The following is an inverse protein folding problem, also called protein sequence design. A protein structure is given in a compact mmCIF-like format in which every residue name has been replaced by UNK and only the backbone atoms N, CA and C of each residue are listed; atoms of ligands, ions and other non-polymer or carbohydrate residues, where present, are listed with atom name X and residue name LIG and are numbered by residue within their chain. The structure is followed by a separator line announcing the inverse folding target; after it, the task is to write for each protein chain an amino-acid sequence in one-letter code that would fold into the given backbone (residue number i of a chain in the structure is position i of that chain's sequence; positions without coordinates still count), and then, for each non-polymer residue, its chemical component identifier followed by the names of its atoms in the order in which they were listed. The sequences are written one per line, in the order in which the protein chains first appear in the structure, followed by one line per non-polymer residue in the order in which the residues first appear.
data_IF_424748036401
#
_entry.id   IF_424748036401
#
_cell.length_a   1.000
_cell.length_b   1.000
_cell.length_c   1.000
_cell.angle_alpha   90.00
_cell.angle_beta   90.00
_cell.angle_gamma   90.00
#
_symmetry.space_group_name_H-M   'P 1'
#
loop_
_entity.id
_entity.type
_entity.pdbx_description
1 polymer ?
#
# COMPACT_ATOMS: atom_id res chain seq x y z
N UNK A 1 -47.70 33.27 25.21
CA UNK A 1 -47.58 32.67 23.47
C UNK A 1 -46.21 31.64 23.64
N UNK A 2 -46.29 31.01 25.08
CA UNK A 2 -44.87 30.43 25.52
C UNK A 2 -45.46 29.26 26.32
N UNK A 3 -46.61 28.41 25.50
CA UNK A 3 -46.81 26.69 26.12
C UNK A 3 -46.50 25.40 25.03
N UNK A 4 -46.56 26.00 23.23
CA UNK A 4 -46.54 25.29 22.54
C UNK A 4 -45.42 25.51 21.89
N UNK A 5 -44.26 26.14 22.25
CA UNK A 5 -42.62 26.18 21.90
C UNK A 5 -42.25 24.98 22.87
N UNK A 6 -42.41 24.83 23.96
CA UNK A 6 -41.91 23.60 24.66
C UNK A 6 -42.84 22.03 24.65
N UNK A 7 -43.54 21.96 23.85
CA UNK A 7 -44.82 21.00 23.64
C UNK A 7 -43.86 20.38 21.55
N UNK A 8 -43.36 21.23 20.87
CA UNK A 8 -42.79 20.85 19.64
C UNK A 8 -41.09 21.26 19.68
N UNK A 9 -40.59 21.49 20.96
CA UNK A 9 -39.39 20.74 21.21
C UNK A 9 -38.76 19.29 21.83
N UNK A 10 -40.05 19.19 23.17
CA UNK A 10 -40.35 17.55 23.22
C UNK A 10 -40.17 16.87 22.18
N UNK A 11 -41.38 17.04 21.18
CA UNK A 11 -41.62 16.07 20.17
C UNK A 11 -40.26 15.65 19.09
N UNK A 12 -39.71 17.11 19.08
CA UNK A 12 -38.32 16.88 18.18
C UNK A 12 -37.06 15.72 18.59
N UNK A 13 -37.07 15.92 19.96
CA UNK A 13 -35.96 14.90 20.20
C UNK A 13 -36.50 13.48 20.68
N UNK A 14 -37.42 13.23 20.62
CA UNK A 14 -37.94 11.63 20.70
C UNK A 14 -37.89 11.02 18.81
N UNK A 15 -38.00 12.48 17.91
CA UNK A 15 -37.78 11.37 16.70
C UNK A 15 -36.36 11.40 16.22
N UNK A 16 -35.25 12.01 16.91
CA UNK A 16 -33.86 11.84 16.73
C UNK A 16 -33.78 10.52 17.40
N UNK A 17 -34.01 9.94 18.86
CA UNK A 17 -33.89 8.71 19.44
C UNK A 17 -34.51 7.13 18.51
N UNK A 18 -35.18 7.30 17.82
CA UNK A 18 -35.81 6.43 17.13
C UNK A 18 -35.21 5.96 15.62
N UNK A 19 -34.64 7.03 15.44
CA UNK A 19 -33.67 6.29 13.69
C UNK A 19 -32.01 6.18 14.22
N UNK A 20 -31.56 6.15 15.25
CA UNK A 20 -30.01 5.70 15.78
C UNK A 20 -30.16 4.44 16.53
N UNK A 21 -30.87 3.78 16.88
CA UNK A 21 -31.11 2.19 17.64
C UNK A 21 -31.47 1.55 16.44
N UNK A 22 -31.45 1.60 14.97
CA UNK A 22 -31.50 0.55 14.23
C UNK A 22 -30.03 0.15 13.42
N UNK A 23 -28.99 0.90 14.05
CA UNK A 23 -27.62 0.70 13.55
C UNK A 23 -26.55 -0.02 14.84
N UNK A 24 -26.75 0.25 16.22
CA UNK A 24 -26.56 -0.33 17.00
C UNK A 24 -26.93 -1.46 17.78
N UNK A 25 -27.97 -2.06 17.24
CA UNK A 25 -29.16 -3.05 17.53
C UNK A 25 -28.33 -4.32 17.27
N UNK A 26 -28.06 -4.38 15.55
CA UNK A 26 -27.21 -5.70 15.19
C UNK A 26 -25.61 -5.80 15.69
N UNK A 27 -25.17 -4.81 15.92
CA UNK A 27 -23.85 -5.17 16.18
C UNK A 27 -23.80 -5.42 17.99
N UNK A 28 -24.35 -5.52 18.69
CA UNK A 28 -24.76 -5.31 20.31
C UNK A 28 -25.26 -7.15 20.22
N UNK A 29 -26.31 -7.34 19.72
CA UNK A 29 -26.96 -8.51 19.88
C UNK A 29 -25.56 -10.03 19.45
N UNK A 30 -24.76 -9.79 18.47
CA UNK A 30 -23.54 -10.23 17.87
C UNK A 30 -22.59 -10.56 18.98
N UNK A 31 -22.61 -9.57 19.57
CA UNK A 31 -21.56 -9.69 20.92
C UNK A 31 -22.19 -10.34 22.36
N UNK A 32 -23.47 -10.24 22.52
CA UNK A 32 -23.76 -10.60 23.99
C UNK A 32 -24.30 -12.67 23.81
N UNK A 33 -23.88 -13.11 22.56
CA UNK A 33 -24.48 -14.73 22.25
C UNK A 33 -23.26 -15.39 22.25
N UNK A 34 -22.39 -15.17 22.88
CA UNK A 34 -21.09 -16.22 21.99
C UNK A 34 -19.92 -16.13 24.25
N UNK A 35 -20.88 -16.19 25.26
CA UNK A 35 -20.36 -16.25 26.73
C UNK A 35 -20.82 -17.28 27.53
N UNK A 36 -20.50 -18.68 26.63
CA UNK A 36 -20.91 -20.04 27.31
C UNK A 36 -20.59 -21.37 26.45
N UNK A 37 -20.20 -21.36 26.39
CA UNK A 37 -19.68 -22.80 25.35
C UNK A 37 -18.04 -22.95 26.40
N UNK A 38 -18.18 -23.60 27.13
CA UNK A 38 -16.13 -24.08 27.67
C UNK A 38 -15.87 -24.84 26.19
N UNK A 39 -14.74 -24.37 25.35
CA UNK A 39 -13.84 -24.93 24.66
C UNK A 39 -12.54 -24.12 25.02
N UNK A 40 -12.38 -25.50 25.52
CA UNK A 40 -11.05 -25.94 25.89
C UNK A 40 -9.89 -24.88 25.64
N UNK A 41 -9.25 -24.89 26.80
CA UNK A 41 -7.69 -24.06 26.71
C UNK A 41 -6.79 -25.09 25.99
N UNK A 42 -6.79 -24.93 24.98
CA UNK A 42 -6.09 -26.24 24.29
C UNK A 42 -5.09 -24.87 23.26
N UNK A 43 -4.14 -24.70 23.32
CA UNK A 43 -3.00 -25.10 22.24
C UNK A 43 -2.88 -23.36 22.48
N UNK A 44 -2.48 -22.28 23.14
CA UNK A 44 -1.70 -20.71 22.17
C UNK A 44 -0.45 -21.98 21.41
N UNK A 45 -0.44 -21.47 20.26
CA UNK A 45 0.06 -22.15 19.16
C UNK A 45 1.48 -21.12 19.49
N UNK A 46 2.41 -22.18 20.65
CA UNK A 46 3.51 -22.19 20.49
C UNK A 46 4.60 -22.83 19.74
N UNK A 47 6.06 -22.03 18.78
CA UNK A 47 6.53 -22.70 18.25
C UNK A 47 6.70 -23.94 18.15
N UNK A 48 6.53 -24.17 16.69
CA UNK A 48 7.03 -25.84 16.98
C UNK A 48 8.67 -26.12 16.86
N UNK A 49 8.44 -27.11 18.21
CA UNK A 49 9.71 -27.68 18.57
C UNK A 49 10.10 -28.75 18.26
N UNK A 50 9.39 -29.72 17.69
CA UNK A 50 9.81 -31.27 17.85
C UNK A 50 10.18 -31.15 17.20
N UNK A 51 11.67 -31.96 16.70
CA UNK A 51 12.25 -32.07 15.76
C UNK A 51 13.28 -31.29 15.13
N UNK A 52 13.23 -30.22 15.96
CA UNK A 52 14.14 -29.05 14.92
C UNK A 52 15.11 -28.40 16.35
N UNK A 53 16.08 -28.20 15.27
CA UNK A 53 17.45 -27.97 16.05
C UNK A 53 17.18 -26.76 16.63
N UNK A 54 17.78 -26.85 18.13
CA UNK A 54 18.01 -25.41 19.21
C UNK A 54 18.84 -24.90 19.29
N UNK A 55 18.73 -23.18 19.05
CA UNK A 55 19.83 -22.56 19.62
C UNK A 55 19.51 -21.60 20.53
N UNK A 56 20.78 -21.22 21.28
CA UNK A 56 20.56 -20.10 22.77
C UNK A 56 20.13 -18.54 21.31
N UNK A 57 18.96 -17.65 22.31
CA UNK A 57 18.97 -16.92 21.35
C UNK A 57 19.79 -15.41 21.92
N UNK A 58 20.88 -15.34 23.02
CA UNK A 58 21.72 -14.71 22.87
C UNK A 58 22.75 -14.61 22.11
N UNK A 59 23.31 -15.89 22.18
CA UNK A 59 24.41 -16.56 21.03
C UNK A 59 23.83 -15.63 19.32
N UNK A 60 22.37 -16.54 19.14
CA UNK A 60 22.18 -15.73 17.85
C UNK A 60 21.68 -14.27 17.40
N UNK A 61 22.14 -14.08 18.64
CA UNK A 61 21.52 -11.92 18.40
C UNK A 61 23.22 -11.60 18.57
N UNK A 62 24.14 -12.69 18.98
CA UNK A 62 25.75 -11.98 18.22
C UNK A 62 26.06 -12.59 17.03
N UNK A 63 25.39 -13.72 16.77
CA UNK A 63 26.02 -14.34 15.33
C UNK A 63 25.09 -14.46 13.96
N UNK A 64 24.03 -13.95 13.97
CA UNK A 64 23.04 -14.17 13.26
C UNK A 64 23.22 -12.63 12.03
N UNK A 65 23.70 -12.69 10.80
CA UNK A 65 23.70 -11.62 9.92
C UNK A 65 22.43 -10.39 9.95
N UNK A 66 21.38 -11.14 10.38
CA UNK A 66 19.80 -10.41 10.18
C UNK A 66 19.30 -10.99 11.45
N UNK A 67 18.57 -10.00 12.00
CA UNK A 67 17.85 -10.04 13.44
C UNK A 67 16.67 -9.28 13.13
N UNK A 68 15.08 -9.92 12.43
CA UNK A 68 13.91 -9.16 12.17
C UNK A 68 13.28 -9.44 13.72
N UNK A 69 12.14 -8.75 13.95
CA UNK A 69 11.25 -8.78 14.40
C UNK A 69 9.84 -8.62 13.30
N UNK A 70 9.31 -9.52 14.43
CA UNK A 70 7.99 -9.91 13.32
C UNK A 70 6.86 -10.46 14.21
N UNK A 71 5.75 -10.44 14.11
CA UNK A 71 4.13 -10.44 14.27
C UNK A 71 3.18 -11.29 13.67
N UNK A 72 2.54 -11.80 14.14
CA UNK A 72 1.60 -12.90 13.59
C UNK A 72 0.21 -12.72 14.93
N UNK A 73 -0.75 -12.30 13.89
CA UNK A 73 -1.94 -12.21 15.48
C UNK A 73 -1.69 -11.66 16.31
N UNK A 74 -0.95 -10.44 16.25
CA UNK A 74 -0.23 -10.33 18.13
C UNK A 74 0.63 -10.14 18.77
N UNK A 75 1.17 -11.86 18.10
CA UNK A 75 2.30 -12.47 19.00
C UNK A 75 3.38 -11.91 18.28
N UNK A 76 4.48 -12.00 19.05
CA UNK A 76 5.23 -11.36 18.83
C UNK A 76 6.92 -12.32 19.05
N UNK A 77 7.46 -12.55 18.01
CA UNK A 77 8.67 -13.09 17.61
C UNK A 77 9.90 -12.30 16.67
N UNK A 78 10.69 -13.12 17.31
CA UNK A 78 12.55 -12.81 17.05
C UNK A 78 12.99 -13.72 15.74
N UNK A 79 12.84 -13.75 15.02
CA UNK A 79 14.00 -13.98 13.16
C UNK A 79 15.17 -14.12 13.31
N UNK A 80 16.17 -15.16 13.35
CA UNK A 80 17.43 -14.75 12.80
C UNK A 80 17.87 -15.65 12.08
N UNK A 81 18.97 -14.81 10.95
CA UNK A 81 18.99 -15.29 9.71
C UNK A 81 21.08 -15.74 10.13
N UNK A 82 21.05 -16.92 10.29
CA UNK A 82 22.59 -17.63 10.93
C UNK A 82 23.22 -18.18 9.47
N UNK A 83 24.25 -18.02 8.92
CA UNK A 83 25.47 -18.48 8.06
C UNK A 83 25.86 -19.91 9.03
N UNK A 84 25.56 -20.86 8.22
CA UNK A 84 26.34 -21.97 8.83
C UNK A 84 28.10 -22.26 8.37
N UNK A 85 27.82 -21.63 7.07
CA UNK A 85 29.15 -21.12 6.95
C UNK A 85 29.38 -19.93 5.54
N UNK A 86 30.31 -19.19 6.11
CA UNK A 86 30.22 -17.90 5.31
C UNK A 86 31.61 -17.19 5.20
N UNK A 87 31.93 -16.91 4.24
CA UNK A 87 32.70 -16.17 3.36
C UNK A 87 33.08 -14.79 2.90
N UNK A 88 33.37 -13.75 3.35
CA UNK A 88 33.31 -12.73 3.23
C UNK A 88 34.56 -11.78 2.45
N UNK A 89 34.42 -11.36 1.33
CA UNK A 89 34.83 -10.40 0.11
C UNK A 89 34.62 -9.02 0.28
N UNK A 90 35.08 -8.33 -0.26
CA UNK A 90 35.45 -6.52 -0.45
C UNK A 90 34.96 -7.10 -2.23
N UNK A 91 34.05 -6.22 -2.39
CA UNK A 91 33.60 -5.86 -4.37
C UNK A 91 34.83 -5.62 -4.78
N UNK A 92 35.16 -5.59 -5.85
CA UNK A 92 36.17 -5.29 -6.71
C UNK A 92 36.11 -3.74 -7.71
N UNK A 93 34.52 -3.95 -7.87
CA UNK A 93 33.77 -3.13 -8.63
C UNK A 93 32.43 -2.98 -8.54
N UNK A 94 31.77 -1.70 -8.79
CA UNK A 94 30.46 -1.53 -8.02
C UNK A 94 29.61 -2.25 -8.93
N UNK A 95 28.19 -2.61 -8.75
CA UNK A 95 27.38 -3.35 -9.46
C UNK A 95 26.03 -4.03 -8.54
N UNK A 96 25.29 -4.46 -8.46
CA UNK A 96 23.89 -4.88 -7.70
C UNK A 96 23.88 -5.13 -6.96
N UNK A 97 25.22 -5.58 -6.21
CA UNK A 97 25.35 -5.48 -4.89
C UNK A 97 26.12 -4.96 -3.67
N UNK A 98 26.45 -3.41 -4.54
CA UNK A 98 26.82 -2.61 -3.85
C UNK A 98 27.93 -1.72 -4.54
N UNK A 99 28.26 -0.89 -3.72
CA UNK A 99 29.51 -0.25 -3.99
C UNK A 99 30.80 -0.94 -3.96
N UNK A 100 31.75 -0.51 -4.43
CA UNK A 100 33.39 -0.76 -4.69
C UNK A 100 33.53 -0.81 -3.41
N UNK A 101 34.60 -1.94 -2.94
CA UNK A 101 35.02 -1.81 -1.41
C UNK A 101 33.47 -2.14 -0.35
N UNK A 102 32.49 -2.18 -0.60
CA UNK A 102 31.25 -2.75 0.28
C UNK A 102 31.76 -4.48 0.73
N UNK A 103 31.36 -4.72 1.81
CA UNK A 103 31.45 -6.15 2.50
C UNK A 103 30.80 -7.10 1.38
N UNK A 104 30.86 -7.70 1.18
CA UNK A 104 29.42 -9.26 0.98
C UNK A 104 30.01 -10.27 1.53
N UNK A 105 28.67 -10.81 1.97
CA UNK A 105 28.62 -12.21 2.90
C UNK A 105 28.32 -13.11 1.54
N UNK A 106 29.08 -14.27 1.05
CA UNK A 106 28.31 -15.54 0.75
C UNK A 106 28.15 -16.72 1.78
N UNK A 107 27.75 -17.41 1.87
CA UNK A 107 27.39 -18.79 2.09
C UNK A 107 25.69 -19.75 2.62
N UNK A 108 25.60 -20.68 3.05
CA UNK A 108 24.57 -21.65 3.67
C UNK A 108 24.09 -21.00 4.72
N UNK A 109 22.90 -20.08 4.72
CA UNK A 109 22.13 -19.29 5.53
C UNK A 109 20.99 -20.55 6.41
N UNK A 110 21.00 -20.80 7.66
CA UNK A 110 19.87 -21.36 8.36
C UNK A 110 18.62 -20.28 9.13
N UNK A 111 17.77 -20.40 8.61
CA UNK A 111 16.20 -19.10 9.93
C UNK A 111 16.23 -20.14 11.17
N UNK A 112 16.13 -19.38 12.15
CA UNK A 112 15.70 -19.48 13.33
C UNK A 112 14.81 -18.73 14.11
N UNK A 113 13.73 -19.07 14.99
CA UNK A 113 12.77 -18.47 15.10
C UNK A 113 12.07 -18.28 16.70
N UNK A 114 12.13 -17.61 17.42
CA UNK A 114 11.74 -17.96 18.85
C UNK A 114 10.54 -16.69 19.25
N UNK A 115 10.17 -17.15 19.96
CA UNK A 115 9.07 -16.21 20.71
C UNK A 115 9.86 -14.80 21.41
N UNK A 116 9.11 -14.05 21.06
CA UNK A 116 9.97 -12.82 21.82
C UNK A 116 10.31 -12.83 23.28
N UNK A 117 11.78 -12.79 23.32
CA UNK A 117 12.49 -12.88 25.20
C UNK A 117 12.48 -13.93 25.12
N UNK A 118 12.16 -15.37 24.83
CA UNK A 118 12.44 -16.85 24.85
C UNK A 118 13.85 -16.76 24.72
N UNK A 119 14.22 -17.72 25.56
CA UNK A 119 15.70 -18.11 25.83
C UNK A 119 16.21 -18.98 24.61
N UNK A 120 15.73 -19.66 23.56
CA UNK A 120 15.97 -20.24 22.50
C UNK A 120 15.09 -20.32 21.34
N UNK A 121 15.56 -20.44 20.46
CA UNK A 121 14.97 -20.02 19.23
C UNK A 121 15.45 -21.75 18.28
N UNK A 122 14.24 -21.78 17.21
CA UNK A 122 14.13 -22.98 16.75
C UNK A 122 14.54 -23.27 15.03
N UNK A 123 15.15 -23.76 14.29
CA UNK A 123 14.97 -23.90 13.44
C UNK A 123 14.31 -24.19 12.59
N UNK A 124 14.13 -23.42 10.90
CA UNK A 124 12.66 -23.30 10.28
C UNK A 124 13.36 -24.00 9.40
N UNK A 125 12.35 -24.90 8.86
CA UNK A 125 12.47 -25.60 7.29
C UNK A 125 12.26 -24.67 6.02
N UNK A 126 12.92 -23.63 5.81
CA UNK A 126 13.38 -22.64 4.83
C UNK A 126 14.40 -22.54 4.40
N UNK A 127 13.98 -21.34 3.42
CA UNK A 127 15.56 -21.57 2.27
C UNK A 127 16.00 -22.70 1.36
N UNK A 128 16.39 -22.59 0.21
CA UNK A 128 17.09 -23.63 -0.34
C UNK A 128 18.61 -23.63 0.43
N UNK A 129 19.00 -25.16 -0.35
CA UNK A 129 20.59 -25.85 0.19
C UNK A 129 21.24 -24.89 -1.13
N UNK A 130 21.13 -23.64 -1.65
CA UNK A 130 22.22 -22.98 -2.75
C UNK A 130 22.29 -21.57 -1.57
N UNK A 131 24.10 -21.44 -1.45
CA UNK A 131 24.53 -20.35 -1.30
C UNK A 131 24.02 -19.19 -1.25
N UNK A 132 23.32 -18.03 -0.51
CA UNK A 132 22.77 -16.76 -0.29
C UNK A 132 23.89 -15.83 -0.27
N UNK A 133 23.56 -15.05 -0.88
CA UNK A 133 24.66 -13.91 -0.85
C UNK A 133 23.92 -12.35 -0.77
N UNK A 134 24.91 -11.61 0.50
CA UNK A 134 24.42 -9.93 1.00
C UNK A 134 25.49 -9.25 1.42
N UNK A 135 24.91 -8.07 1.30
CA UNK A 135 25.36 -7.01 1.73
C UNK A 135 25.14 -6.25 2.69
N UNK A 136 25.63 -5.52 3.62
CA UNK A 136 25.02 -5.26 5.00
C UNK A 136 24.46 -3.90 4.58
N UNK A 137 24.98 -3.20 3.53
CA UNK A 137 24.07 -1.71 2.97
C UNK A 137 23.19 -1.93 2.15
N UNK A 138 23.04 -3.15 1.38
CA UNK A 138 21.98 -3.69 0.55
C UNK A 138 20.88 -4.60 1.29
N UNK A 139 20.34 -3.79 1.50
CA UNK A 139 18.64 -4.77 2.31
C UNK A 139 18.45 -5.97 1.54
N UNK A 140 18.94 -7.08 2.07
CA UNK A 140 19.08 -8.71 1.78
C UNK A 140 18.06 -9.31 2.37
N UNK A 141 17.45 -8.87 3.83
CA UNK A 141 16.62 -9.26 4.69
C UNK A 141 15.49 -8.50 5.53
N UNK A 142 14.64 -8.35 5.56
CA UNK A 142 13.80 -7.69 5.88
C UNK A 142 12.43 -7.91 6.33
N UNK A 143 11.38 -7.49 7.38
CA UNK A 143 10.01 -7.22 7.33
C UNK A 143 9.21 -6.63 6.66
N UNK A 144 8.29 -6.83 6.29
CA UNK A 144 7.25 -6.60 6.08
C UNK A 144 5.93 -6.26 6.65
N UNK A 145 5.53 -5.10 7.34
CA UNK A 145 4.51 -4.97 8.31
C UNK A 145 3.17 -5.05 7.37
N UNK A 146 2.15 -5.72 7.99
CA UNK A 146 0.95 -5.85 7.17
C UNK A 146 -0.19 -6.31 8.37
N UNK A 147 -0.43 -5.37 8.82
CA UNK A 147 -1.40 -4.55 9.90
C UNK A 147 -0.73 -5.68 11.11
N UNK A 148 -1.67 -6.58 11.21
CA UNK A 148 -1.28 -7.46 12.70
C UNK A 148 -0.05 -9.24 11.96
N UNK A 149 -0.20 -9.26 10.56
CA UNK A 149 1.12 -10.20 10.40
C UNK A 149 2.31 -8.83 9.78
N UNK A 150 3.72 -9.96 9.81
CA UNK A 150 4.54 -9.72 9.38
C UNK A 150 5.03 -10.51 8.38
N UNK A 151 5.39 -10.14 6.97
CA UNK A 151 6.07 -11.09 5.71
C UNK A 151 7.54 -10.82 5.73
N UNK A 152 8.38 -12.00 6.28
CA UNK A 152 9.58 -11.69 6.13
C UNK A 152 10.21 -11.36 4.52
N UNK A 153 11.16 -11.19 4.20
CA UNK A 153 11.51 -11.03 2.55
C UNK A 153 12.59 -11.38 2.41
N UNK A 154 13.23 -12.20 2.13
CA UNK A 154 14.73 -12.09 1.49
C UNK A 154 15.13 -12.03 0.37
N UNK A 155 15.92 -11.59 0.28
CA UNK A 155 16.19 -10.81 -1.48
C UNK A 155 17.37 -11.24 -2.12
N UNK A 156 17.55 -11.62 -3.18
CA UNK A 156 18.97 -12.33 -3.46
C UNK A 156 19.10 -11.33 -5.21
N UNK A 157 20.50 -10.88 -5.33
CA UNK A 157 20.94 -10.70 -6.54
C UNK A 157 20.34 -11.55 -7.57
N UNK A 158 19.96 -10.96 -8.99
CA UNK A 158 20.28 -11.82 -10.24
C UNK A 158 20.02 -10.70 -11.49
N UNK A 159 21.55 -11.67 -11.88
CA UNK A 159 22.23 -10.89 -12.95
C UNK A 159 22.71 -9.17 -12.93
N UNK A 160 22.73 -8.27 -12.92
CA UNK A 160 23.53 -7.07 -13.07
C UNK A 160 22.70 -6.10 -12.61
N UNK A 161 21.31 -6.20 -12.34
CA UNK A 161 20.58 -4.75 -11.75
C UNK A 161 19.07 -5.15 -10.95
N UNK A 162 18.96 -6.88 -11.47
CA UNK A 162 17.74 -7.37 -10.98
C UNK A 162 18.01 -8.33 -9.31
N UNK A 163 16.59 -8.35 -8.80
CA UNK A 163 16.39 -9.35 -7.43
C UNK A 163 15.41 -9.97 -7.54
N UNK A 164 16.09 -11.20 -7.33
CA UNK A 164 14.74 -12.46 -7.12
C UNK A 164 13.93 -12.10 -5.26
N UNK A 165 12.82 -12.01 -4.94
CA UNK A 165 12.32 -12.04 -3.70
C UNK A 165 11.65 -13.02 -3.01
N UNK A 166 11.90 -13.51 -1.79
CA UNK A 166 11.36 -15.31 -1.33
C UNK A 166 10.50 -14.01 0.31
N UNK A 167 9.46 -14.68 0.31
CA UNK A 167 8.56 -14.08 1.32
C UNK A 167 8.34 -15.41 1.67
N UNK A 168 8.26 -14.78 3.19
CA UNK A 168 7.90 -16.40 4.14
C UNK A 168 6.79 -14.94 5.16
N UNK A 169 5.65 -16.28 5.73
CA UNK A 169 5.02 -15.25 6.92
C UNK A 169 4.75 -16.55 7.99
N UNK A 170 4.63 -16.42 8.86
CA UNK A 170 4.61 -17.03 9.81
C UNK A 170 2.78 -17.59 10.30
N UNK A 171 2.94 -18.88 10.22
CA UNK A 171 1.36 -19.50 10.02
C UNK A 171 1.88 -20.79 11.08
N UNK A 172 0.55 -20.73 12.03
CA UNK A 172 0.82 -22.04 13.09
C UNK A 172 1.93 -22.20 14.07
N UNK A 173 2.99 -21.21 13.92
CA UNK A 173 4.77 -21.00 14.71
C UNK A 173 5.45 -21.79 14.08
N UNK A 174 5.40 -21.58 12.89
CA UNK A 174 6.53 -21.81 11.44
C UNK A 174 5.97 -20.93 10.77
N UNK A 175 7.70 -20.27 10.17
CA UNK A 175 7.65 -19.45 9.04
C UNK A 175 7.41 -20.66 7.92
N UNK A 176 6.64 -20.31 6.68
CA UNK A 176 6.04 -20.99 5.29
C UNK A 176 6.26 -19.96 4.50
N UNK A 177 6.83 -20.29 3.42
CA UNK A 177 6.82 -19.39 2.43
C UNK A 177 5.07 -19.36 1.67
N UNK A 178 5.30 -17.86 1.39
CA UNK A 178 4.31 -16.86 0.93
C UNK A 178 4.21 -17.22 -0.60
N UNK A 179 3.36 -17.98 -0.88
CA UNK A 179 2.94 -18.29 -2.41
C UNK A 179 2.80 -17.35 -3.13
N UNK A 180 3.11 -17.23 -4.37
CA UNK A 180 2.68 -16.06 -5.65
C UNK A 180 2.55 -16.87 -7.05
N UNK A 181 1.41 -16.87 -7.80
CA UNK A 181 1.09 -17.71 -8.60
C UNK A 181 2.21 -17.46 -9.71
N UNK A 182 1.75 -16.46 -10.49
CA UNK A 182 2.81 -15.85 -11.57
C UNK A 182 4.15 -15.48 -10.69
N UNK A 183 4.78 -15.29 -9.69
CA UNK A 183 5.79 -15.14 -9.02
C UNK A 183 5.51 -13.63 -8.50
N UNK A 184 6.47 -13.10 -7.73
CA UNK A 184 7.37 -11.86 -7.95
C UNK A 184 8.10 -11.82 -8.81
N UNK A 185 8.38 -11.84 -10.48
CA UNK A 185 9.68 -12.05 -10.97
C UNK A 185 10.30 -10.48 -10.68
N UNK A 186 11.71 -10.75 -11.02
CA UNK A 186 12.67 -10.42 -10.61
C UNK A 186 12.19 -8.21 -10.52
N UNK A 187 12.55 -8.64 -9.41
CA UNK A 187 12.40 -6.68 -8.89
C UNK A 187 13.58 -6.11 -9.24
N UNK A 188 13.48 -4.30 -9.56
CA UNK A 188 14.37 -3.45 -9.62
C UNK A 188 15.18 -2.92 -8.15
N UNK A 189 16.22 -3.56 -8.13
CA UNK A 189 16.88 -3.01 -6.97
C UNK A 189 16.25 -4.07 -5.46
N UNK A 190 16.36 -3.93 -4.23
CA UNK A 190 15.98 -4.89 -3.32
C UNK A 190 15.28 -4.24 -2.94
N UNK A 191 14.24 -3.65 -2.70
CA UNK A 191 13.13 -3.28 -2.05
C UNK A 191 11.67 -3.41 -2.38
N UNK A 192 10.94 -4.01 -1.80
CA UNK A 192 9.41 -4.31 -1.65
C UNK A 192 9.05 -3.35 -0.48
N UNK A 193 8.03 -2.74 -1.08
CA UNK A 193 7.30 -2.04 0.17
C UNK A 193 6.26 -2.62 0.73
N UNK A 194 5.91 -2.33 1.85
CA UNK A 194 4.57 -2.54 2.49
C UNK A 194 3.41 -1.17 2.68
N UNK A 195 2.52 -1.49 1.93
CA UNK A 195 1.81 -0.36 1.71
C UNK A 195 0.06 -0.30 2.21
N UNK A 196 -0.54 0.27 2.70
CA UNK A 196 -1.79 0.27 3.63
C UNK A 196 -2.50 -1.05 4.44
N UNK A 197 -1.11 -1.40 4.99
CA UNK A 197 -1.19 -2.33 5.82
C UNK A 197 -1.91 -3.58 5.25
N UNK A 198 -2.22 -3.86 4.03
CA UNK A 198 -2.64 -5.18 3.41
C UNK A 198 -2.02 -5.41 1.82
N UNK A 199 -1.15 -4.72 1.45
CA UNK A 199 -0.66 -5.20 -0.10
C UNK A 199 0.73 -4.43 -0.03
N UNK A 200 1.38 -5.38 -0.99
CA UNK A 200 3.15 -4.74 -0.76
C UNK A 200 3.01 -4.49 -2.89
N UNK A 201 4.18 -3.16 -2.56
CA UNK A 201 4.52 -3.03 -4.06
C UNK A 201 5.64 -3.41 -4.32
N UNK A 202 5.94 -3.74 -5.50
CA UNK A 202 7.33 -3.72 -6.10
C UNK A 202 7.66 -3.08 -7.24
N UNK A 203 8.73 -3.25 -7.88
CA UNK A 203 9.11 -2.30 -9.40
C UNK A 203 9.63 -3.15 -10.09
N UNK A 204 9.78 -3.68 -11.19
CA UNK A 204 10.40 -3.94 -12.09
C UNK A 204 10.62 -3.37 -13.50
N UNK A 205 11.71 -3.79 -14.36
CA UNK A 205 12.30 -3.55 -15.63
C UNK A 205 11.26 -4.45 -16.59
N UNK A 206 11.03 -3.51 -17.85
CA UNK A 206 10.93 -4.85 -19.08
C UNK A 206 11.80 -4.64 -19.28
N UNK A 207 12.45 -6.41 -19.84
CA UNK A 207 13.26 -6.37 -21.41
C UNK A 207 14.46 -4.68 -21.35
N UNK A 208 15.46 -5.29 -20.35
CA UNK A 208 16.71 -4.96 -20.12
C UNK A 208 16.43 -3.62 -20.02
N UNK A 209 15.91 -2.92 -19.64
CA UNK A 209 15.05 -1.07 -18.71
C UNK A 209 13.97 -0.41 -19.95
N UNK A 210 13.64 -1.19 -20.92
CA UNK A 210 12.75 -0.76 -22.16
C UNK A 210 11.13 -0.18 -21.40
N UNK A 211 10.91 -0.64 -20.21
CA UNK A 211 10.10 -0.18 -19.40
C UNK A 211 10.05 -0.20 -18.17
N UNK A 212 9.23 0.36 -17.28
CA UNK A 212 8.89 0.35 -15.64
C UNK A 212 7.60 -0.20 -15.70
N UNK A 213 7.66 -1.21 -14.46
CA UNK A 213 6.33 -2.08 -14.22
C UNK A 213 5.81 -1.83 -12.57
N UNK A 214 4.93 -0.83 -12.02
CA UNK A 214 4.69 -0.81 -10.55
C UNK A 214 3.94 -2.35 -10.39
N UNK A 215 3.60 -3.15 -9.51
CA UNK A 215 3.01 -3.91 -9.55
C UNK A 215 2.41 -4.21 -7.83
N UNK A 216 1.26 -3.94 -7.79
CA UNK A 216 0.35 -4.21 -6.26
C UNK A 216 0.00 -5.43 -6.22
N UNK A 217 0.09 -6.55 -5.11
CA UNK A 217 -0.34 -7.36 -4.21
C UNK A 217 -0.86 -7.35 -2.72
N UNK A 218 -1.95 -8.10 -3.51
CA UNK A 218 -2.73 -8.14 -2.19
C UNK A 218 -2.34 -9.64 -1.67
N UNK A 219 -2.25 -9.58 -0.30
CA UNK A 219 -1.75 -10.61 0.80
C UNK A 219 -3.47 -11.77 1.36
N UNK A 220 -3.27 -12.95 1.15
CA UNK A 220 -4.30 -13.84 1.46
C UNK A 220 -3.44 -14.20 2.54
N UNK A 221 -4.07 -14.05 3.69
CA UNK A 221 -3.79 -14.88 5.07
C UNK A 221 -4.31 -15.84 5.57
N UNK A 222 -4.98 -16.48 5.23
CA UNK A 222 -5.09 -17.80 4.98
C UNK A 222 -4.33 -18.55 4.38
N UNK A 223 -4.47 -18.21 2.77
CA UNK A 223 -3.53 -19.22 1.91
C UNK A 223 -2.64 -18.81 2.04
N UNK A 224 -1.96 -18.17 2.45
CA UNK A 224 -0.40 -17.40 2.66
C UNK A 224 -0.18 -17.37 1.25
N UNK A 225 -1.07 -16.59 0.10
CA UNK A 225 -0.79 -16.07 -1.18
C UNK A 225 -0.66 -15.12 -1.18
N UNK A 226 -0.11 -14.28 -2.24
CA UNK A 226 -0.02 -13.16 -3.06
C UNK A 226 -0.70 -12.95 -4.33
N UNK A 227 -1.61 -12.25 -4.53
CA UNK A 227 -2.39 -11.96 -5.66
C UNK A 227 -1.87 -10.50 -6.70
N UNK A 228 -1.45 -10.48 -7.94
CA UNK A 228 -1.60 -9.33 -8.26
C UNK A 228 -2.72 -8.72 -7.98
N UNK A 229 -3.41 -7.49 -7.68
CA UNK A 229 -4.57 -6.73 -7.65
C UNK A 229 -4.25 -5.30 -8.79
N UNK A 230 -3.14 -4.69 -9.15
CA UNK A 230 -2.96 -3.74 -10.00
C UNK A 230 -1.40 -3.60 -10.60
N UNK A 231 -1.58 -3.50 -11.89
CA UNK A 231 -0.64 -3.45 -12.47
C UNK A 231 -0.38 -2.04 -13.42
N UNK A 232 1.13 -1.33 -13.60
CA UNK A 232 0.95 0.08 -13.90
C UNK A 232 2.45 -0.34 -15.28
N UNK A 233 2.08 -0.37 -16.49
CA UNK A 233 3.58 -0.60 -17.30
C UNK A 233 3.37 1.06 -18.02
N UNK A 234 4.78 1.69 -17.70
CA UNK A 234 5.37 2.58 -18.40
C UNK A 234 6.30 2.74 -19.26
N UNK A 235 6.18 2.53 -20.58
CA UNK A 235 6.78 2.31 -21.87
C UNK A 235 6.58 3.51 -23.25
N UNK A 236 6.90 3.45 -24.18
CA UNK A 236 7.14 4.36 -25.01
C UNK A 236 6.24 3.55 -26.03
N UNK A 237 5.86 3.00 -25.89
CA UNK A 237 5.16 1.87 -27.12
C UNK A 237 3.56 2.55 -27.12
N UNK A 238 2.93 2.44 -25.48
CA UNK A 238 1.71 2.64 -25.49
C UNK A 238 1.88 4.38 -24.25
N UNK A 239 2.85 4.94 -24.17
CA UNK A 239 2.62 6.28 -23.63
C UNK A 239 3.51 7.32 -24.04
N UNK A 240 3.41 8.13 -24.28
CA UNK A 240 4.39 9.40 -25.38
C UNK A 240 5.35 9.99 -24.14
N UNK A 241 6.34 9.50 -23.89
CA UNK A 241 7.84 9.51 -22.73
C UNK A 241 6.92 8.62 -21.48
N UNK A 242 6.50 7.78 -21.83
CA UNK A 242 6.51 6.63 -20.93
C UNK A 242 7.69 6.08 -19.98
N UNK A 243 8.98 6.16 -20.48
CA UNK A 243 10.33 5.93 -20.48
C UNK A 243 10.81 7.18 -18.94
N UNK A 244 10.50 8.16 -19.25
CA UNK A 244 10.39 9.73 -18.73
C UNK A 244 9.67 9.43 -17.26
N UNK A 245 8.29 8.99 -17.49
CA UNK A 245 7.19 9.02 -16.90
C UNK A 245 7.56 8.07 -15.78
N UNK A 246 7.81 7.09 -15.68
CA UNK A 246 8.15 5.61 -15.56
C UNK A 246 9.41 6.08 -14.27
N UNK A 247 10.78 6.45 -14.74
CA UNK A 247 11.42 6.59 -13.75
C UNK A 247 11.19 7.58 -12.76
N UNK A 248 10.44 8.62 -13.00
CA UNK A 248 10.08 9.85 -12.27
C UNK A 248 8.98 9.49 -10.94
N UNK A 249 8.07 8.60 -11.49
CA UNK A 249 7.59 7.45 -10.69
C UNK A 249 8.30 6.48 -9.65
N UNK A 250 9.56 6.07 -10.32
CA UNK A 250 10.27 5.10 -9.24
C UNK A 250 10.92 5.98 -8.57
N UNK A 251 11.59 7.64 -9.03
CA UNK A 251 12.41 8.45 -7.79
C UNK A 251 11.67 8.83 -6.73
N UNK A 252 10.07 8.95 -7.11
CA UNK A 252 8.92 8.70 -6.03
C UNK A 252 8.85 8.13 -5.17
N UNK A 253 8.76 6.86 -5.57
CA UNK A 253 8.87 5.69 -5.15
C UNK A 253 9.40 5.37 -4.00
N UNK A 254 11.18 5.25 -4.46
CA UNK A 254 11.91 5.05 -4.01
C UNK A 254 12.40 6.30 -2.91
N UNK A 255 11.87 7.24 -2.81
CA UNK A 255 12.07 8.23 -2.13
C UNK A 255 12.03 8.29 -0.33
N UNK A 256 10.92 7.59 -0.12
CA UNK A 256 10.64 7.36 1.12
C UNK A 256 9.52 5.90 1.43
N UNK A 257 9.30 5.49 2.60
CA UNK A 257 9.07 3.93 2.71
C UNK A 257 7.52 4.20 2.13
N UNK A 258 6.82 5.44 2.69
CA UNK A 258 5.33 5.63 2.68
C UNK A 258 4.71 5.82 1.17
N UNK A 259 6.11 6.44 0.67
CA UNK A 259 5.77 6.56 -0.92
C UNK A 259 5.42 5.17 -1.46
N UNK A 260 4.59 5.18 -2.24
CA UNK A 260 3.98 4.41 -3.02
C UNK A 260 3.01 4.45 -4.52
N UNK A 261 3.25 3.91 -5.35
CA UNK A 261 2.87 4.30 -6.90
C UNK A 261 1.21 4.54 -6.46
N UNK A 262 0.32 5.14 -7.07
CA UNK A 262 -1.05 4.95 -7.25
C UNK A 262 -1.73 3.68 -7.49
N UNK A 263 -2.57 2.72 -6.51
CA UNK A 263 -3.64 1.76 -6.93
C UNK A 263 -4.23 2.17 -6.75
N UNK A 264 -5.15 0.80 -6.52
CA UNK A 264 -6.64 0.67 -6.41
C UNK A 264 -7.55 1.70 -7.87
N UNK A 265 -7.63 0.71 -9.07
CA UNK A 265 -8.49 1.39 -10.10
C UNK A 265 -10.19 1.86 -9.78
N UNK A 266 -10.00 3.23 -9.41
CA UNK A 266 -11.54 3.72 -9.02
C UNK A 266 -12.66 3.27 -10.40
N UNK A 267 -13.41 2.40 -9.94
CA UNK A 267 -14.18 2.18 -10.71
C UNK A 267 -15.80 3.04 -10.76
N UNK A 268 -15.77 3.90 -11.83
CA UNK A 268 -16.71 4.89 -11.80
C UNK A 268 -17.97 4.25 -11.92
N UNK A 269 -19.20 4.79 -10.60
CA UNK A 269 -20.28 3.87 -11.24
C UNK A 269 -21.29 5.33 -11.42
N UNK A 270 -22.59 4.98 -11.63
CA UNK A 270 -23.54 6.00 -12.17
C UNK A 270 -24.09 6.62 -10.97
N UNK A 271 -23.73 6.70 -9.67
CA UNK A 271 -23.93 7.40 -8.73
C UNK A 271 -23.15 8.72 -8.35
N UNK A 272 -21.98 8.70 -9.10
CA UNK A 272 -21.15 9.75 -9.23
C UNK A 272 -21.45 11.58 -9.47
N UNK A 273 -22.43 11.69 -10.06
CA UNK A 273 -22.79 12.95 -9.98
C UNK A 273 -23.55 13.13 -8.64
N UNK A 274 -24.12 12.41 -8.00
CA UNK A 274 -24.90 12.60 -7.04
C UNK A 274 -23.95 12.92 -5.84
N UNK A 275 -23.30 12.19 -5.34
CA UNK A 275 -21.74 12.04 -4.71
C UNK A 275 -21.17 13.57 -4.37
N UNK A 276 -20.95 13.61 -5.98
CA UNK A 276 -20.08 14.94 -6.35
C UNK A 276 -21.06 16.15 -5.91
N UNK A 277 -22.29 16.23 -6.11
CA UNK A 277 -23.18 16.82 -5.73
C UNK A 277 -22.91 17.47 -3.66
N UNK A 278 -22.89 16.18 -3.24
CA UNK A 278 -22.41 16.75 -1.67
C UNK A 278 -21.25 16.99 -1.28
N UNK A 279 -20.04 17.11 -2.74
CA UNK A 279 -18.82 18.08 -2.12
C UNK A 279 -18.04 16.67 -2.64
N UNK A 280 -18.46 15.05 -2.52
CA UNK A 280 -17.01 14.47 -2.40
C UNK A 280 -17.40 13.71 -3.58
N UNK A 281 -15.69 13.52 -3.98
CA UNK A 281 -15.46 12.95 -5.72
C UNK A 281 -15.05 11.19 -5.38
N UNK A 282 -15.49 10.59 -6.07
CA UNK A 282 -15.01 8.93 -5.38
C UNK A 282 -13.56 9.03 -5.97
N UNK A 283 -13.00 8.10 -4.99
CA UNK A 283 -12.27 7.74 -4.36
C UNK A 283 -10.89 8.84 -3.25
N UNK A 284 -11.39 9.57 -3.32
CA UNK A 284 -11.41 10.67 -2.02
C UNK A 284 -11.99 10.22 -0.91
N UNK A 285 -11.14 10.57 0.17
CA UNK A 285 -11.78 10.20 1.64
C UNK A 285 -12.57 12.18 2.19
N UNK A 286 -11.80 12.68 1.79
CA UNK A 286 -12.37 14.27 2.32
C UNK A 286 -13.24 15.05 1.53
N UNK A 287 -14.37 15.88 1.41
CA UNK A 287 -15.05 16.76 0.33
C UNK A 287 -14.38 17.69 0.59
N UNK A 288 -14.79 18.62 -0.22
CA UNK A 288 -14.44 19.59 -0.39
C UNK A 288 -15.19 20.54 1.20
N UNK A 289 -14.61 21.57 1.42
CA UNK A 289 -14.89 22.40 2.42
C UNK A 289 -14.15 21.36 3.75
N UNK A 290 -13.52 20.65 3.92
CA UNK A 290 -12.70 19.96 4.93
C UNK A 290 -11.53 20.89 5.00
N UNK A 291 -11.07 20.70 6.20
CA UNK A 291 -9.61 21.65 6.87
C UNK A 291 -8.39 21.06 6.39
N UNK A 292 -7.50 21.14 5.98
CA UNK A 292 -6.42 21.03 5.39
C UNK A 292 -6.07 20.13 6.66
N UNK A 293 -5.58 20.58 7.76
CA UNK A 293 -5.23 20.13 8.78
C UNK A 293 -5.17 18.98 9.09
N UNK A 294 -7.08 18.98 8.97
CA UNK A 294 -7.26 17.45 9.71
C UNK A 294 -7.20 16.18 8.37
N UNK A 295 -6.91 16.36 6.96
CA UNK A 295 -6.48 15.71 6.14
C UNK A 295 -4.98 15.21 6.57
N UNK A 296 -4.43 16.52 6.85
CA UNK A 296 -2.63 15.90 7.55
C UNK A 296 -2.05 15.27 8.59
N UNK A 297 -3.22 15.09 9.42
CA UNK A 297 -3.26 14.63 10.91
C UNK A 297 -3.58 13.31 10.21
N UNK A 298 -4.48 12.87 9.35
CA UNK A 298 -4.58 11.68 9.13
C UNK A 298 -4.24 10.73 8.09
N UNK A 299 -3.84 11.52 7.35
CA UNK A 299 -2.85 11.07 6.13
C UNK A 299 -1.58 11.08 6.70
N UNK A 300 -0.71 10.41 5.78
CA UNK A 300 0.88 10.33 5.73
C UNK A 300 1.50 11.32 5.20
N UNK A 301 2.46 11.57 5.34
CA UNK A 301 3.52 13.02 4.53
C UNK A 301 3.09 12.91 3.01
N UNK A 302 2.98 13.99 2.77
CA UNK A 302 2.59 14.48 1.10
C UNK A 302 3.56 14.34 0.10
N UNK A 303 3.90 13.19 -1.03
CA UNK A 303 4.30 13.00 -2.13
C UNK A 303 5.46 14.63 -2.64
N UNK A 304 4.43 15.78 -2.76
CA UNK A 304 4.65 17.14 -3.11
C UNK A 304 3.96 17.60 -2.39
N UNK A 305 4.34 19.03 -2.33
CA UNK A 305 3.20 19.84 -1.70
C UNK A 305 3.68 21.78 -2.38
N UNK A 306 2.48 22.41 -2.78
CA UNK A 306 3.15 23.30 -3.64
C UNK A 306 1.85 24.50 -3.75
N UNK A 307 2.09 25.08 -4.97
CA UNK A 307 1.25 26.15 -4.99
C UNK A 307 0.80 26.41 -6.40
N UNK A 308 -0.67 26.87 -6.71
CA UNK A 308 -1.19 26.43 -7.91
C UNK A 308 -1.99 27.53 -8.52
N UNK A 309 -1.97 28.73 -9.23
CA UNK A 309 -2.43 29.68 -8.71
C UNK A 309 -2.62 30.07 -7.76
N UNK A 310 -4.07 30.27 -7.22
CA UNK A 310 -4.36 30.69 -6.03
C UNK A 310 -4.50 29.86 -4.78
N UNK A 311 -4.47 28.47 -5.11
CA UNK A 311 -4.51 27.10 -3.77
C UNK A 311 -3.13 27.14 -3.86
N UNK A 312 -3.06 26.82 -2.47
CA UNK A 312 -1.86 25.46 -2.18
C UNK A 312 -2.15 24.57 -2.45
N UNK A 313 -1.49 23.32 -2.12
CA UNK A 313 -2.11 22.02 -2.54
C UNK A 313 -1.19 20.69 -1.87
N UNK A 314 -1.79 20.27 -1.64
CA UNK A 314 -0.79 18.89 -0.96
C UNK A 314 -1.13 17.24 -2.04
N UNK A 315 -0.45 16.84 -2.48
CA UNK A 315 -0.59 15.28 -3.31
C UNK A 315 -0.27 14.78 -2.58
N UNK A 316 -0.81 13.68 -2.52
CA UNK A 316 -0.95 12.39 -2.14
C UNK A 316 -0.51 11.18 -3.32
N UNK A 317 -0.26 10.19 -3.12
CA UNK A 317 -0.23 8.84 -4.43
C UNK A 317 -1.29 8.72 -4.96
N UNK A 318 -2.64 9.04 -4.31
CA UNK A 318 -4.05 8.90 -5.16
C UNK A 318 -5.19 9.60 -5.05
N UNK A 319 -4.86 11.08 -4.49
CA UNK A 319 -5.34 12.09 -4.53
C UNK A 319 -4.67 13.48 -4.59
N UNK A 320 -5.10 14.89 -4.93
CA UNK A 320 -4.13 16.17 -4.66
C UNK A 320 -5.80 16.43 -4.26
N UNK A 321 -5.32 17.12 -3.04
CA UNK A 321 -6.17 18.05 -2.43
C UNK A 321 -5.77 19.86 -2.72
N UNK A 322 -6.32 20.56 -3.49
CA UNK A 322 -5.93 22.08 -3.33
C UNK A 322 -7.39 23.02 -2.61
N UNK A 323 -6.72 23.57 -1.56
CA UNK A 323 -6.98 24.63 -0.60
C UNK A 323 -6.68 26.17 -0.66
N UNK A 324 -7.72 26.53 -0.07
CA UNK A 324 -7.43 28.03 0.25
C UNK A 324 -6.07 28.36 1.70
N UNK A 325 -5.51 29.21 1.16
CA UNK A 325 -4.57 29.20 2.08
C UNK A 325 -4.77 30.16 3.62
N UNK A 326 -5.94 31.21 3.52
CA UNK A 326 -6.95 31.82 4.59
C UNK A 326 -7.70 31.36 4.93
N UNK A 327 -8.21 30.55 4.54
CA UNK A 327 -9.85 29.95 5.20
C UNK A 327 -9.11 28.39 5.50
N UNK A 328 -7.90 27.67 5.14
CA UNK A 328 -7.60 26.50 4.97
C UNK A 328 -8.59 25.32 4.64
N UNK A 329 -9.36 25.75 4.15
CA UNK A 329 -10.40 25.17 3.61
C UNK A 329 -9.95 24.21 1.89
N UNK A 330 -10.39 22.73 1.47
CA UNK A 330 -10.20 22.09 0.68
C UNK A 330 -11.10 22.76 -0.20
N UNK A 331 -10.70 23.44 -1.20
CA UNK A 331 -11.73 23.81 -2.46
C UNK A 331 -11.94 23.23 -3.59
N UNK A 332 -11.05 22.27 -3.94
CA UNK A 332 -10.56 21.28 -5.07
C UNK A 332 -10.23 19.95 -4.79
N UNK A 333 -10.56 19.15 -5.18
CA UNK A 333 -10.36 17.46 -5.43
C UNK A 333 -9.96 16.63 -6.60
N UNK A 334 -8.80 16.05 -6.86
CA UNK A 334 -8.08 15.69 -8.38
C UNK A 334 -7.62 14.12 -7.76
N UNK A 335 -8.39 13.55 -8.56
CA UNK A 335 -8.02 11.62 -8.70
C UNK A 335 -6.88 12.06 -10.13
N UNK A 336 -6.02 11.51 -9.86
CA UNK A 336 -4.96 11.20 -11.10
C UNK A 336 -5.81 10.37 -12.22
N UNK A 337 -6.05 10.34 -13.34
CA UNK A 337 -6.02 9.38 -14.13
C UNK A 337 -5.48 8.16 -14.47
N UNK A 338 -4.44 7.54 -13.80
CA UNK A 338 -3.83 6.59 -13.92
C UNK A 338 -4.78 5.24 -12.80
N UNK A 339 -5.43 6.22 -12.01
CA UNK A 339 -6.38 5.10 -10.98
C UNK A 339 -8.27 5.32 -12.12
N UNK A 340 -8.09 5.82 -13.22
CA UNK A 340 -8.88 5.84 -13.51
C UNK A 340 -9.03 4.95 -14.89
N UNK A 341 -9.56 3.79 -14.67
CA UNK A 341 -8.94 2.29 -15.94
C UNK A 341 -10.47 2.89 -16.69
N UNK A 342 -10.33 3.98 -17.44
CA UNK A 342 -11.80 4.80 -18.59
C UNK A 342 -11.34 5.74 -19.30
N UNK A 343 -11.94 5.92 -20.70
CA UNK A 343 -11.94 6.88 -21.27
C UNK A 343 -12.53 7.73 -21.08
N UNK A 344 -12.51 8.91 -21.76
CA UNK A 344 -13.42 10.18 -21.77
C UNK A 344 -14.86 9.58 -23.07
N UNK A 345 -14.88 8.88 -23.46
CA UNK A 345 -15.93 8.28 -24.12
C UNK A 345 -16.60 7.19 -23.11
N UNK A 346 -15.95 6.27 -22.48
CA UNK A 346 -16.77 5.65 -20.84
C UNK A 346 -17.76 6.86 -20.11
N UNK A 347 -16.53 7.68 -19.99
CA UNK A 347 -17.41 8.80 -18.77
C UNK A 347 -18.49 9.51 -19.49
N UNK A 348 -18.60 9.98 -20.72
CA UNK A 348 -19.82 10.29 -21.43
C UNK A 348 -20.88 9.35 -21.18
N UNK A 349 -20.66 7.96 -21.87
CA UNK A 349 -21.87 7.06 -21.62
C UNK A 349 -22.05 7.07 -20.01
N UNK A 350 -21.55 6.81 -19.06
CA UNK A 350 -21.97 7.04 -17.48
C UNK A 350 -22.88 8.46 -16.93
N UNK A 351 -22.14 9.39 -17.89
CA UNK A 351 -22.44 10.85 -17.13
C UNK A 351 -23.42 11.48 -17.59
N UNK A 352 -23.65 10.77 -19.29
CA UNK A 352 -23.87 11.70 -19.90
C UNK A 352 -23.54 12.75 -21.17
N UNK A 353 -23.64 13.51 -21.27
CA UNK A 353 -22.93 14.45 -22.24
C UNK A 353 -22.45 15.67 -21.14
N UNK A 354 -21.89 16.16 -21.64
CA UNK A 354 -21.21 17.56 -20.22
C UNK A 354 -21.36 18.82 -20.89
N UNK A 355 -21.97 19.15 -20.04
CA UNK A 355 -22.55 20.62 -20.39
C UNK A 355 -21.66 21.84 -21.01
N UNK A 356 -20.50 21.82 -20.97
CA UNK A 356 -19.24 22.19 -21.71
C UNK A 356 -17.83 21.47 -21.72
N UNK A 357 -17.59 21.14 -23.25
CA UNK A 357 -16.20 20.53 -23.39
C UNK A 357 -15.63 21.53 -24.85
N UNK A 358 -14.48 21.92 -24.17
CA UNK A 358 -13.42 22.40 -24.92
C UNK A 358 -12.15 21.69 -25.55
N UNK A 359 -11.29 21.77 -26.20
CA UNK A 359 -9.67 21.48 -26.61
C UNK A 359 -9.26 22.49 -26.76
N UNK A 360 -8.12 22.13 -25.98
CA UNK A 360 -7.05 23.14 -25.37
C UNK A 360 -5.95 22.66 -26.04
N UNK A 361 -5.10 22.77 -26.86
CA UNK A 361 -3.82 22.27 -27.53
C UNK A 361 -4.03 20.43 -27.68
N UNK A 362 -3.15 19.58 -27.01
CA UNK A 362 -3.61 18.12 -26.69
C UNK A 362 -4.52 17.99 -26.34
N UNK A 363 -4.83 18.45 -25.08
CA UNK A 363 -6.15 17.95 -24.16
C UNK A 363 -7.60 18.34 -23.93
N UNK A 364 -8.01 17.58 -24.08
CA UNK A 364 -9.69 17.91 -23.78
C UNK A 364 -9.73 17.69 -22.45
N UNK A 365 -10.78 19.24 -22.20
CA UNK A 365 -11.71 19.35 -20.98
C UNK A 365 -12.91 19.38 -21.31
N UNK A 366 -13.87 17.97 -20.36
CA UNK A 366 -14.99 17.98 -20.23
C UNK A 366 -15.52 18.23 -18.64
N UNK A 367 -16.60 19.02 -18.88
CA UNK A 367 -17.18 19.72 -17.47
C UNK A 367 -18.82 19.21 -17.57
N UNK A 368 -18.85 18.81 -16.59
CA UNK A 368 -20.59 18.00 -15.98
C UNK A 368 -20.56 18.94 -14.38
N UNK A 369 -21.57 19.31 -14.56
CA UNK A 369 -22.33 20.00 -13.04
C UNK A 369 -23.04 18.52 -12.66
N UNK A 370 -22.70 19.27 -11.09
CA UNK A 370 -22.73 18.49 -10.33
C UNK A 370 -23.61 19.46 -8.77
N UNK A 371 -25.01 19.52 -9.19
CA UNK A 371 -25.27 20.92 -7.96
C UNK A 371 -24.16 22.11 -7.87
N UNK A 372 -23.95 22.30 -6.63
CA UNK A 372 -22.73 23.16 -6.05
C UNK A 372 -21.63 23.24 -6.69
N UNK A 373 -21.63 22.28 -7.69
CA UNK A 373 -20.01 22.11 -8.13
C UNK A 373 -20.16 21.87 -9.38
N UNK A 374 -18.66 21.73 -9.82
CA UNK A 374 -18.47 20.63 -11.29
C UNK A 374 -17.45 19.71 -10.98
N UNK A 375 -17.56 18.61 -11.83
CA UNK A 375 -16.85 17.91 -12.33
C UNK A 375 -15.79 18.24 -13.26
N UNK A 376 -14.70 18.55 -13.30
CA UNK A 376 -14.27 18.33 -14.49
C UNK A 376 -12.88 17.23 -15.16
N UNK A 377 -13.41 16.63 -16.01
CA UNK A 377 -12.22 15.85 -16.57
C UNK A 377 -11.61 15.85 -17.60
N UNK A 378 -10.34 15.72 -17.20
CA UNK A 378 -8.88 16.44 -18.43
C UNK A 378 -8.68 14.72 -18.86
N UNK A 379 -8.90 15.01 -20.42
CA UNK A 379 -8.47 13.63 -21.34
C UNK A 379 -7.13 14.00 -22.04
N UNK A 380 -6.12 13.14 -22.71
CA UNK A 380 -5.76 13.66 -24.14
C UNK A 380 -6.35 13.22 -25.32
N UNK A 381 -5.70 13.62 -26.67
CA UNK A 381 -6.31 13.32 -27.42
C UNK A 381 -6.41 11.73 -27.96
N UNK A 382 -5.88 10.67 -27.05
CA UNK A 382 -6.89 9.53 -27.32
C UNK A 382 -8.26 9.59 -26.74
N UNK A 383 -8.13 10.18 -25.73
CA UNK A 383 -9.29 10.10 -24.91
C UNK A 383 -8.67 9.41 -23.33
N UNK A 384 -7.89 9.25 -23.26
CA UNK A 384 -7.26 9.12 -22.11
C UNK A 384 -7.55 9.78 -21.41
N UNK A 385 -7.90 9.28 -20.09
CA UNK A 385 -8.02 10.08 -18.93
C UNK A 385 -6.78 11.05 -18.17
N UNK A 386 -6.30 12.00 -17.77
CA UNK A 386 -5.41 12.66 -17.26
C UNK A 386 -5.85 13.01 -15.86
N UNK A 387 -6.59 13.59 -15.39
CA UNK A 387 -7.08 13.59 -14.38
C UNK A 387 -8.88 13.63 -14.08
N UNK A 388 -9.56 13.83 -12.56
CA UNK A 388 -10.85 14.43 -12.46
C UNK A 388 -10.87 14.69 -11.87
N UNK A 389 -11.06 16.02 -11.55
CA UNK A 389 -11.35 17.28 -10.18
C UNK A 389 -12.80 17.50 -10.14
N UNK A 390 -12.90 17.56 -8.56
CA UNK A 390 -14.32 18.19 -8.29
C UNK A 390 -13.99 19.34 -7.72
N UNK A 391 -14.32 20.89 -7.86
CA UNK A 391 -14.42 21.90 -7.61
C UNK A 391 -15.95 22.71 -7.80
N UNK A 392 -15.48 23.72 -6.15
CA UNK A 392 -16.63 24.21 -6.03
C UNK A 392 -16.27 26.21 -6.90
N UNK A 393 -17.82 25.92 -7.17
CA UNK A 393 -18.27 26.44 -8.21
C UNK A 393 -18.03 28.53 -7.77
#
# INVERSE_FOLDING_TARGET
MNKYIYAMLMVLSMLTAACSNQIHTSLAEEISHKTEKQKDDSAILTIQTEGKDKKDTSWLKEKSLYRIEAVDEGLAYEVYIYAENETTVKLEQAGVLGDKQDTVHEGNYSVYMAKKGAKSAFKQDILSSLPLVFNEEVKGAYPLKLGDKTLLAIVQPEGDSRFSAELYSIQNGELKIVQSGEGIRSILGPEIKAIKQEYIQTVNSIDDNEGWVFSTWAFDKEKLEIKQVSETVYDDSDMKDGLGEGEKWFEIWSAAEENYHPFYNIQLEKGIIDKASQGILTGSQYPIGTNINDVKKASPPSIEAGKKGKYAYLKYPEVTYFYDEATQEVAVVSIPGIRLQSTLADIKKMFGEPFRESRRGTEVLAIYAAGKYNIDVYADQSGKIKSVQLRKL
#
